data_IF_926148700599
#
_entry.id   IF_926148700599
#
_cell.length_a   1.000
_cell.length_b   1.000
_cell.length_c   1.000
_cell.angle_alpha   90.00
_cell.angle_beta   90.00
_cell.angle_gamma   90.00
#
_symmetry.space_group_name_H-M   'P 1'
#
loop_
_entity.id
_entity.type
_entity.pdbx_description
1 polymer ?
#
# COMPACT_ATOMS: atom_id res chain seq x y z
N UNK A 1 -6.17 -4.19 62.50
CA UNK A 1 -5.59 -5.35 61.86
C UNK A 1 -5.78 -6.27 60.64
N UNK A 2 -7.27 -6.90 61.12
CA UNK A 2 -8.14 -7.48 60.14
C UNK A 2 -8.49 -6.92 58.70
N UNK A 3 -8.55 -5.53 59.12
CA UNK A 3 -9.38 -4.99 58.12
C UNK A 3 -8.07 -4.99 56.86
N UNK A 4 -7.08 -4.45 57.29
CA UNK A 4 -5.89 -4.34 56.23
C UNK A 4 -5.84 -5.61 55.27
N UNK A 5 -5.57 -6.71 56.53
CA UNK A 5 -5.14 -8.01 55.75
C UNK A 5 -6.37 -8.20 54.89
N UNK A 6 -7.38 -8.46 54.99
CA UNK A 6 -8.81 -8.27 53.79
C UNK A 6 -8.79 -7.42 52.89
N UNK A 7 -8.17 -6.28 52.93
CA UNK A 7 -7.85 -5.91 51.60
C UNK A 7 -6.58 -5.83 50.99
N UNK A 8 -5.55 -6.18 51.08
CA UNK A 8 -4.18 -7.04 50.57
C UNK A 8 -4.73 -8.26 50.26
N UNK A 9 -5.77 -9.38 51.03
CA UNK A 9 -5.91 -10.35 50.30
C UNK A 9 -7.01 -10.44 48.82
N UNK A 10 -7.83 -9.28 49.10
CA UNK A 10 -8.67 -9.03 48.34
C UNK A 10 -8.23 -8.36 46.76
N UNK A 11 -6.91 -7.37 47.32
CA UNK A 11 -6.51 -7.26 46.03
C UNK A 11 -5.81 -8.18 45.51
N UNK A 12 -4.96 -8.53 46.18
CA UNK A 12 -3.84 -9.60 45.20
C UNK A 12 -4.53 -10.52 44.61
N UNK A 13 -6.05 -11.22 45.16
CA UNK A 13 -7.24 -12.40 44.32
C UNK A 13 -7.49 -11.22 42.79
N UNK A 14 -7.54 -10.07 43.05
CA UNK A 14 -8.18 -9.01 41.95
C UNK A 14 -6.97 -9.29 40.72
N UNK A 15 -5.93 -8.62 41.27
CA UNK A 15 -4.70 -8.44 40.32
C UNK A 15 -4.62 -9.96 39.68
N UNK A 16 -4.72 -11.27 40.25
CA UNK A 16 -4.40 -12.23 39.95
C UNK A 16 -5.50 -12.60 38.80
N UNK A 17 -6.51 -12.83 39.04
CA UNK A 17 -7.81 -12.87 38.37
C UNK A 17 -7.67 -12.04 37.11
N UNK A 18 -7.57 -10.78 37.16
CA UNK A 18 -7.23 -9.85 36.29
C UNK A 18 -5.89 -10.26 35.25
N UNK A 19 -4.95 -11.04 35.34
CA UNK A 19 -4.02 -11.64 34.88
C UNK A 19 -4.43 -12.92 34.44
N UNK A 20 -5.50 -13.73 34.92
CA UNK A 20 -6.00 -14.83 34.27
C UNK A 20 -6.88 -14.87 32.93
N UNK A 21 -7.28 -13.59 32.56
CA UNK A 21 -8.89 -13.10 31.96
C UNK A 21 -7.52 -12.18 31.02
N UNK A 22 -6.60 -11.97 30.83
CA UNK A 22 -5.76 -11.11 30.32
C UNK A 22 -4.96 -11.70 29.20
N UNK A 23 -6.05 -12.49 27.97
CA UNK A 23 -5.82 -12.50 26.74
C UNK A 23 -4.69 -11.16 25.81
N UNK A 24 -3.00 -11.95 25.80
CA UNK A 24 -2.09 -10.92 25.12
C UNK A 24 -2.80 -10.95 23.75
N UNK A 25 -2.94 -9.92 23.46
CA UNK A 25 -3.14 -9.29 22.13
C UNK A 25 -2.62 -10.10 20.81
N UNK A 26 -2.49 -11.01 20.55
CA UNK A 26 -1.51 -11.49 19.76
C UNK A 26 -1.50 -10.45 18.32
N UNK A 27 0.00 -10.78 18.37
CA UNK A 27 0.48 -9.88 17.24
C UNK A 27 0.30 -10.15 15.75
N UNK A 28 -0.96 -9.43 15.34
CA UNK A 28 -1.49 -9.48 14.17
C UNK A 28 -0.41 -9.17 13.19
N UNK A 29 0.42 -9.95 12.55
CA UNK A 29 1.50 -9.69 11.68
C UNK A 29 0.77 -8.77 10.60
N UNK A 30 0.84 -7.69 10.00
CA UNK A 30 0.37 -7.34 9.35
C UNK A 30 0.32 -8.12 8.13
N UNK A 31 -0.45 -8.88 7.66
CA UNK A 31 -0.66 -9.70 6.19
C UNK A 31 0.22 -8.71 4.80
N UNK A 32 1.33 -9.07 4.72
CA UNK A 32 1.29 -8.19 3.45
C UNK A 32 0.11 -8.30 2.50
N UNK A 33 0.33 -6.41 2.12
CA UNK A 33 -1.39 -6.60 1.29
C UNK A 33 -1.35 -7.94 0.08
N UNK A 34 -2.35 -8.88 0.10
CA UNK A 34 -2.33 -10.01 -1.14
C UNK A 34 -2.06 -9.19 -2.03
N UNK A 35 -1.06 -9.09 -2.73
CA UNK A 35 -0.71 -8.44 -4.22
C UNK A 35 -1.25 -9.67 -4.93
N UNK A 36 -2.41 -9.48 -5.72
CA UNK A 36 -2.82 -10.05 -6.80
C UNK A 36 -2.03 -10.86 -6.79
N UNK A 37 -1.79 -11.68 -7.11
CA UNK A 37 -0.57 -12.74 -8.32
C UNK A 37 -1.99 -12.85 -9.83
N UNK A 38 -1.82 -11.94 -10.01
CA UNK A 38 -2.04 -12.10 -11.81
C UNK A 38 -0.64 -12.27 -12.46
N UNK A 39 -0.89 -12.80 -12.95
CA UNK A 39 0.59 -13.51 -13.33
C UNK A 39 1.04 -12.37 -14.36
N UNK A 40 1.97 -11.40 -13.70
CA UNK A 40 2.62 -10.25 -14.50
C UNK A 40 3.49 -10.37 -15.06
N UNK A 41 3.31 -10.69 -16.38
CA UNK A 41 4.16 -10.57 -17.41
C UNK A 41 5.17 -9.29 -17.64
N UNK A 42 5.91 -9.13 -16.59
CA UNK A 42 6.50 -7.89 -16.98
C UNK A 42 6.66 -6.89 -16.02
N UNK A 43 7.96 -6.47 -15.28
CA UNK A 43 7.67 -5.20 -14.94
C UNK A 43 8.99 -4.22 -16.05
N UNK A 44 8.36 -2.99 -16.11
CA UNK A 44 9.09 -2.22 -16.89
C UNK A 44 9.58 -1.00 -15.99
N UNK A 45 10.74 -1.00 -16.25
CA UNK A 45 11.64 0.17 -15.60
C UNK A 45 11.62 1.68 -16.39
N UNK A 46 11.04 2.87 -16.37
CA UNK A 46 11.26 4.05 -16.71
C UNK A 46 11.81 4.98 -15.77
N UNK A 47 13.71 5.27 -16.18
CA UNK A 47 13.97 6.32 -15.71
C UNK A 47 14.09 7.61 -16.34
N UNK A 48 13.77 8.73 -15.41
CA UNK A 48 13.48 10.26 -16.00
C UNK A 48 14.11 11.10 -15.18
N UNK A 49 14.91 11.26 -16.05
CA UNK A 49 15.57 12.83 -15.52
C UNK A 49 14.78 14.16 -14.78
N UNK A 50 15.45 15.07 -13.91
CA UNK A 50 14.87 15.81 -13.33
C UNK A 50 14.03 17.04 -14.28
N UNK A 51 15.00 16.94 -15.55
CA UNK A 51 14.17 18.32 -16.54
C UNK A 51 13.10 18.02 -17.00
N UNK A 52 12.92 16.73 -16.97
CA UNK A 52 11.53 16.11 -17.70
C UNK A 52 10.18 16.60 -17.57
N UNK A 53 9.71 17.60 -18.32
CA UNK A 53 8.23 18.00 -17.97
C UNK A 53 7.51 16.95 -17.85
N UNK A 54 6.34 17.19 -16.50
CA UNK A 54 5.50 15.90 -16.14
C UNK A 54 4.63 15.46 -17.31
N UNK A 55 3.98 16.62 -18.33
CA UNK A 55 3.67 16.08 -19.78
C UNK A 55 3.87 15.09 -20.34
N UNK A 56 5.16 15.07 -20.30
CA UNK A 56 5.78 14.32 -21.35
C UNK A 56 6.11 12.88 -20.67
N UNK A 57 5.80 12.70 -19.29
CA UNK A 57 5.80 11.46 -18.80
C UNK A 57 4.72 10.51 -19.14
N UNK A 58 3.55 10.58 -19.45
CA UNK A 58 2.39 10.23 -19.80
C UNK A 58 2.67 8.94 -21.36
N UNK A 59 3.86 9.98 -22.25
CA UNK A 59 4.33 9.48 -23.24
C UNK A 59 6.11 8.32 -23.05
N UNK A 60 6.42 8.19 -21.74
CA UNK A 60 7.22 7.46 -21.97
C UNK A 60 6.32 6.18 -21.36
N UNK A 61 4.89 6.25 -20.94
CA UNK A 61 4.22 4.72 -20.70
C UNK A 61 3.89 4.37 -21.59
N UNK A 62 4.33 3.32 -22.26
CA UNK A 62 3.77 2.93 -24.07
C UNK A 62 2.55 2.49 -23.23
N UNK A 63 1.43 2.38 -23.72
CA UNK A 63 0.16 1.90 -23.54
C UNK A 63 -0.55 1.30 -24.71
N UNK A 64 -0.67 -0.23 -24.66
CA UNK A 64 -0.85 -0.81 -26.18
C UNK A 64 -2.55 -0.55 -26.12
N UNK A 65 -3.19 -1.17 -27.06
CA UNK A 65 -4.90 -0.64 -27.77
C UNK A 65 -5.53 -0.95 -26.43
N UNK A 66 -5.53 -2.69 -25.98
CA UNK A 66 -6.26 -3.40 -24.89
C UNK A 66 -5.85 -2.88 -23.98
N UNK A 67 -4.93 -2.35 -23.07
CA UNK A 67 -4.57 -1.77 -21.99
C UNK A 67 -4.84 -0.74 -21.67
N UNK A 68 -5.10 0.09 -20.61
CA UNK A 68 -5.75 0.74 -19.55
C UNK A 68 -5.00 0.75 -17.92
N UNK A 69 -4.96 1.84 -17.58
CA UNK A 69 -3.88 2.50 -16.40
C UNK A 69 -5.36 2.39 -15.35
N UNK A 70 -5.28 0.81 -14.03
CA UNK A 70 -5.98 0.31 -13.37
C UNK A 70 -5.70 0.96 -11.80
N UNK A 71 -4.63 1.03 -11.88
CA UNK A 71 -3.82 1.75 -10.66
C UNK A 71 -2.87 2.39 -10.48
N UNK A 72 -2.27 3.67 -9.53
CA UNK A 72 -1.21 4.60 -9.29
C UNK A 72 -1.02 4.67 -8.00
N UNK A 73 0.57 4.47 -7.79
CA UNK A 73 0.76 4.09 -6.59
C UNK A 73 0.05 3.23 -5.49
N UNK A 74 -0.66 2.47 -6.13
CA UNK A 74 -1.91 0.97 -5.01
C UNK A 74 -2.89 1.54 -5.24
N UNK A 75 -3.24 3.07 -5.37
CA UNK A 75 -4.48 3.61 -5.68
C UNK A 75 -5.30 2.96 -6.98
N UNK A 76 -6.28 2.86 -6.61
CA UNK A 76 -7.47 2.34 -7.71
C UNK A 76 -7.75 3.29 -8.05
N UNK A 77 -7.82 3.54 -10.03
CA UNK A 77 -8.13 4.83 -10.86
C UNK A 77 -9.85 4.58 -11.28
N UNK A 78 -10.67 4.78 -11.48
CA UNK A 78 -11.86 4.76 -12.50
C UNK A 78 -11.67 5.10 -13.80
N UNK A 79 -11.11 6.36 -13.99
CA UNK A 79 -11.33 6.95 -15.28
C UNK A 79 -9.64 7.01 -15.83
N UNK A 80 -9.59 6.98 -17.42
CA UNK A 80 -8.18 7.36 -17.50
C UNK A 80 -7.97 9.13 -17.32
N UNK A 81 -8.53 10.05 -16.80
CA UNK A 81 -8.38 11.07 -16.43
C UNK A 81 -8.31 11.32 -14.80
N UNK A 82 -8.72 10.33 -14.12
CA UNK A 82 -7.93 10.31 -12.93
C UNK A 82 -6.68 9.54 -12.44
N UNK A 83 -5.89 8.91 -13.72
CA UNK A 83 -4.84 8.09 -14.21
C UNK A 83 -4.19 9.00 -14.69
N UNK A 84 -4.31 10.18 -14.67
CA UNK A 84 -3.92 11.28 -15.61
C UNK A 84 -3.58 12.19 -14.53
N UNK A 85 -4.29 12.59 -13.65
CA UNK A 85 -4.13 13.51 -12.64
C UNK A 85 -3.33 13.13 -11.68
N UNK A 86 -3.47 11.63 -11.08
CA UNK A 86 -2.35 10.88 -10.46
C UNK A 86 -1.26 11.01 -10.46
N UNK A 87 -0.80 10.74 -11.99
CA UNK A 87 0.69 10.59 -12.71
C UNK A 87 1.12 12.40 -12.62
N UNK A 88 0.17 13.24 -13.08
CA UNK A 88 0.79 14.49 -13.37
C UNK A 88 1.19 15.10 -11.99
N UNK A 89 0.30 14.82 -10.90
CA UNK A 89 0.54 15.35 -10.17
C UNK A 89 1.98 15.87 -9.16
N UNK A 90 1.90 16.82 -8.94
CA UNK A 90 3.40 17.10 -8.74
C UNK A 90 4.03 16.53 -7.46
N UNK A 91 5.63 16.07 -7.47
CA UNK A 91 6.02 15.22 -6.54
C UNK A 91 7.54 15.68 -6.34
N UNK A 92 8.17 15.53 -5.34
CA UNK A 92 9.88 15.86 -5.25
C UNK A 92 10.26 14.47 -5.41
N UNK A 93 11.11 13.67 -6.50
CA UNK A 93 11.38 12.89 -6.73
C UNK A 93 10.56 11.57 -6.34
N UNK A 94 11.32 10.52 -5.45
CA UNK A 94 10.94 9.49 -5.85
C UNK A 94 10.33 8.53 -6.93
N UNK A 95 9.43 7.38 -6.88
CA UNK A 95 9.00 7.06 -7.98
C UNK A 95 7.29 7.02 -8.06
N UNK A 96 6.71 6.55 -9.08
CA UNK A 96 5.71 6.48 -9.45
C UNK A 96 5.10 4.74 -10.09
N UNK A 97 4.35 4.08 -9.19
CA UNK A 97 4.12 2.71 -9.68
C UNK A 97 2.53 2.48 -10.31
N UNK A 98 2.64 2.73 -11.45
CA UNK A 98 1.48 2.38 -12.58
C UNK A 98 1.39 1.17 -12.45
N UNK A 99 -0.15 0.66 -12.27
CA UNK A 99 -0.47 -0.95 -12.75
C UNK A 99 -1.85 -0.73 -14.14
N UNK A 100 -1.12 -1.35 -15.06
CA UNK A 100 -1.59 -1.48 -16.60
C UNK A 100 -2.40 -2.36 -16.58
N UNK A 101 -3.65 -2.43 -16.49
CA UNK A 101 -4.58 -3.57 -16.87
C UNK A 101 -4.96 -4.00 -18.26
N UNK A 102 -4.90 -5.45 -19.05
CA UNK A 102 -5.16 -5.38 -19.96
C UNK A 102 -6.29 -6.45 -20.46
N UNK A 103 -6.73 -6.70 -21.81
CA UNK A 103 -7.84 -7.57 -21.72
C UNK A 103 -7.43 -8.91 -21.30
N UNK A 104 -5.78 -9.52 -21.31
CA UNK A 104 -5.30 -10.95 -21.06
C UNK A 104 -4.62 -11.02 -19.60
N UNK A 105 -3.60 -9.52 -19.24
CA UNK A 105 -3.06 -9.56 -18.64
C UNK A 105 -2.91 -8.09 -18.34
N UNK A 106 -1.96 -8.44 -16.91
CA UNK A 106 -1.95 -7.20 -16.11
C UNK A 106 -0.30 -6.85 -16.00
N UNK A 107 -0.02 -5.62 -15.85
CA UNK A 107 1.72 -5.71 -15.78
C UNK A 107 2.52 -4.12 -15.25
N UNK A 108 3.05 -4.15 -14.31
CA UNK A 108 3.22 -2.68 -13.64
C UNK A 108 4.40 -1.59 -14.04
N UNK A 109 4.45 -1.05 -14.82
CA UNK A 109 5.61 0.16 -15.02
C UNK A 109 5.63 0.93 -13.20
N UNK A 110 6.91 0.94 -12.99
CA UNK A 110 7.58 2.09 -12.53
C UNK A 110 8.34 2.95 -13.11
N UNK A 111 8.11 4.37 -12.78
CA UNK A 111 8.92 5.45 -13.23
C UNK A 111 9.29 5.95 -11.90
N UNK A 112 10.95 5.77 -12.21
CA UNK A 112 11.86 6.80 -11.17
C UNK A 112 11.49 7.81 -11.73
N UNK A 113 11.65 9.41 -10.42
CA UNK A 113 11.43 10.72 -10.89
C UNK A 113 13.13 11.24 -9.89
N UNK A 114 13.50 11.56 -10.76
CA UNK A 114 14.78 12.01 -10.06
C UNK A 114 14.81 13.55 -9.63
#
# INVERSE_FOLDING_TARGET
MFLYRSLTVGLLGACFLLLTTYEAPVPVAAAPPAVAAHAMTGATLVDVAHTTPPALLLSLIRIEEDEHVVAVDDQLVESDLDARAAILRPRQGGYIDVTIGGSAHERRVLVLLH
#
